data_IF_797798813516
#
_entry.id   IF_797798813516
#
_cell.length_a   1.000
_cell.length_b   1.000
_cell.length_c   1.000
_cell.angle_alpha   90.00
_cell.angle_beta   90.00
_cell.angle_gamma   90.00
#
_symmetry.space_group_name_H-M   'P 1'
#
loop_
_entity.id
_entity.type
_entity.pdbx_description
1 polymer ?
#
# COMPACT_ATOMS: atom_id res chain seq x y z
N UNK A 1 6.11 8.19 -2.15
CA UNK A 1 4.55 7.97 -1.65
C UNK A 1 4.06 6.60 -1.60
N UNK A 2 4.72 5.46 -2.22
CA UNK A 2 4.50 3.78 -1.94
C UNK A 2 5.29 3.09 -0.84
N UNK A 3 6.34 3.95 -0.51
CA UNK A 3 7.11 3.41 0.83
C UNK A 3 6.38 3.99 1.82
N UNK A 4 5.79 4.95 2.27
CA UNK A 4 4.91 5.20 3.03
C UNK A 4 3.74 4.75 2.79
N UNK A 5 3.14 4.40 1.81
CA UNK A 5 1.63 3.80 1.72
C UNK A 5 2.05 2.47 2.41
N UNK A 6 3.28 2.14 2.40
CA UNK A 6 3.37 0.39 2.44
C UNK A 6 3.87 -0.05 3.90
N UNK A 7 4.40 1.71 4.92
CA UNK A 7 4.67 1.49 6.17
C UNK A 7 3.29 1.36 7.25
N UNK A 8 2.52 2.42 6.47
CA UNK A 8 0.95 2.67 6.73
C UNK A 8 0.19 1.70 6.73
N UNK A 9 -0.20 0.96 5.96
CA UNK A 9 -0.76 -0.25 5.61
C UNK A 9 -0.02 -1.90 6.31
N UNK A 10 1.17 -1.82 6.64
CA UNK A 10 1.74 -2.70 6.98
C UNK A 10 1.37 -2.70 8.53
N UNK A 11 0.09 -4.08 9.22
CA UNK A 11 0.14 -3.96 10.36
C UNK A 11 0.66 -4.81 11.14
N UNK A 12 1.60 -6.29 10.99
CA UNK A 12 2.17 -6.96 11.55
C UNK A 12 3.44 -7.21 11.42
N UNK A 13 3.72 -6.65 10.02
CA UNK A 13 5.13 -7.31 9.06
C UNK A 13 5.00 -8.35 8.73
N UNK A 14 4.22 -9.45 8.85
CA UNK A 14 3.87 -10.66 8.21
C UNK A 14 3.18 -11.03 6.74
N UNK A 15 2.76 -9.73 6.69
CA UNK A 15 2.22 -9.68 5.32
C UNK A 15 3.19 -10.46 4.13
N UNK A 16 2.45 -10.84 3.21
CA UNK A 16 2.75 -11.01 1.68
C UNK A 16 2.54 -10.08 0.81
N UNK A 17 3.41 -9.51 0.09
CA UNK A 17 3.11 -8.23 -0.73
C UNK A 17 2.72 -8.86 -2.46
N UNK A 18 1.34 -8.67 -2.87
CA UNK A 18 1.25 -9.12 -3.89
C UNK A 18 1.29 -8.08 -5.10
N UNK A 19 2.30 -8.05 -6.03
CA UNK A 19 2.11 -6.11 -6.82
C UNK A 19 1.41 -6.99 -7.98
N UNK A 20 1.35 -5.74 -8.89
CA UNK A 20 0.35 -5.88 -10.21
C UNK A 20 2.11 -6.41 -11.06
N UNK A 21 0.94 -6.86 -12.35
CA UNK A 21 2.13 -7.65 -13.33
C UNK A 21 2.96 -6.54 -13.62
N UNK A 22 2.58 -5.26 -13.98
CA UNK A 22 3.39 -4.51 -14.29
C UNK A 22 4.39 -3.32 -13.48
N UNK A 23 4.08 -3.76 -12.16
CA UNK A 23 4.82 -3.10 -11.19
C UNK A 23 6.04 -3.41 -11.07
N UNK A 24 6.88 -2.47 -11.40
CA UNK A 24 8.57 -3.29 -11.42
C UNK A 24 9.11 -1.90 -10.37
N UNK A 25 8.38 -0.98 -9.67
CA UNK A 25 9.05 -0.47 -8.50
C UNK A 25 8.93 -1.19 -7.22
N UNK A 26 7.98 -1.78 -7.06
CA UNK A 26 8.46 -2.80 -6.16
C UNK A 26 9.20 -3.68 -6.01
N UNK A 27 9.77 -4.35 -5.45
CA UNK A 27 10.69 -5.47 -5.85
C UNK A 27 11.72 -5.80 -4.57
N UNK A 28 12.52 -7.11 -4.85
CA UNK A 28 12.86 -7.69 -3.27
C UNK A 28 13.49 -6.90 -2.77
N UNK A 29 14.46 -6.17 -3.11
CA UNK A 29 15.21 -4.46 -2.33
C UNK A 29 14.52 -3.92 -1.83
N UNK A 30 13.51 -3.29 -2.56
CA UNK A 30 12.58 -2.14 -1.82
C UNK A 30 11.35 -2.76 -0.56
N UNK A 31 10.97 -3.96 -0.80
CA UNK A 31 10.59 -4.52 0.82
C UNK A 31 11.44 -4.92 1.40
N UNK A 32 12.76 -5.23 1.36
CA UNK A 32 13.73 -5.47 2.64
C UNK A 32 13.92 -3.47 3.13
N UNK A 33 13.76 -2.44 2.28
CA UNK A 33 14.20 -1.69 2.92
C UNK A 33 13.11 -0.87 4.12
N UNK A 34 11.38 -1.26 2.96
CA UNK A 34 10.25 -1.19 4.16
C UNK A 34 10.54 -2.34 5.58
N UNK A 35 10.85 -3.29 5.27
CA UNK A 35 11.72 -3.78 6.65
C UNK A 35 12.39 -3.43 7.58
N UNK A 36 13.28 -2.74 7.10
CA UNK A 36 14.63 -2.59 7.77
C UNK A 36 13.63 -1.18 8.55
N UNK A 37 12.95 -0.45 7.71
CA UNK A 37 11.96 0.53 8.38
C UNK A 37 11.09 0.62 9.65
N UNK A 38 10.18 -0.47 9.42
CA UNK A 38 9.21 -1.37 9.74
C UNK A 38 9.83 -1.36 11.77
N UNK A 39 11.08 -1.44 11.90
CA UNK A 39 11.62 -1.79 12.99
C UNK A 39 12.27 -3.38 13.24
N UNK A 40 13.00 -3.86 14.15
CA UNK A 40 12.91 -5.04 14.29
C UNK A 40 11.75 -6.16 14.95
N UNK A 41 10.67 -5.90 15.57
CA UNK A 41 9.41 -6.95 15.32
C UNK A 41 8.92 -7.27 14.38
N UNK A 42 8.88 -6.57 12.96
CA UNK A 42 8.51 -6.62 11.51
C UNK A 42 9.50 -6.99 10.82
N UNK A 43 10.84 -6.69 11.15
CA UNK A 43 11.85 -7.22 10.48
C UNK A 43 12.32 -8.59 9.48
N UNK A 44 11.23 -9.88 9.45
CA UNK A 44 11.80 -10.87 9.05
C UNK A 44 10.47 -11.77 8.39
N UNK A 45 9.43 -10.91 8.22
CA UNK A 45 8.29 -11.65 7.70
C UNK A 45 7.34 -11.00 6.57
N UNK A 46 7.93 -9.59 6.39
CA UNK A 46 7.04 -8.99 5.35
C UNK A 46 7.96 -9.43 3.93
N UNK A 47 7.27 -10.19 2.96
CA UNK A 47 7.62 -10.84 1.94
C UNK A 47 7.20 -10.45 0.48
N UNK A 48 7.86 -9.84 -0.61
CA UNK A 48 7.07 -10.01 -2.16
C UNK A 48 6.50 -11.48 -2.08
N UNK A 49 5.54 -11.49 -2.60
CA UNK A 49 5.28 -12.69 -3.28
C UNK A 49 5.43 -12.89 -4.88
N UNK A 50 5.68 -13.94 -5.40
CA UNK A 50 6.04 -14.66 -6.40
C UNK A 50 5.02 -14.42 -7.27
N UNK A 51 3.70 -14.22 -6.44
CA UNK A 51 2.38 -14.31 -7.55
C UNK A 51 2.05 -12.39 -7.49
N UNK A 52 1.59 -12.49 -8.66
CA UNK A 52 1.43 -11.21 -9.63
C UNK A 52 -0.32 -11.42 -9.92
N UNK A 53 -0.79 -9.90 -9.70
CA UNK A 53 -1.94 -10.19 -9.95
C UNK A 53 -2.40 -8.86 -10.96
N UNK A 54 -3.31 -8.72 -12.26
CA UNK A 54 -4.07 -7.59 -12.62
C UNK A 54 -4.76 -6.81 -11.69
N UNK A 55 -3.85 -5.79 -11.37
CA UNK A 55 -4.54 -4.81 -10.32
C UNK A 55 -4.57 -3.70 -10.72
N UNK A 56 -3.86 -3.25 -11.93
CA UNK A 56 -3.90 -2.02 -12.92
C UNK A 56 -3.06 -1.01 -11.90
N UNK A 57 -3.03 -0.99 -10.75
CA UNK A 57 -1.78 -0.10 -9.83
C UNK A 57 -2.14 -0.05 -7.85
N UNK A 58 -1.16 -0.47 -7.89
CA UNK A 58 -0.90 -0.54 -6.28
C UNK A 58 -0.32 -1.73 -5.89
N UNK A 59 -1.03 -2.07 -4.73
CA UNK A 59 -0.83 -3.91 -4.03
C UNK A 59 -1.73 -4.54 -3.22
N UNK A 60 -1.27 -5.67 -3.02
CA UNK A 60 -2.06 -6.65 -2.08
C UNK A 60 -1.15 -7.01 -0.87
N UNK A 61 -1.42 -6.33 0.69
CA UNK A 61 -1.30 -7.20 1.70
C UNK A 61 -1.58 -8.45 1.90
N UNK A 62 -0.87 -9.93 1.82
CA UNK A 62 -1.96 -10.79 2.35
C UNK A 62 -0.65 -11.26 3.47
N UNK A 63 -2.16 -11.69 4.64
CA UNK A 63 -1.59 -12.77 5.58
C UNK A 63 -2.81 -13.66 5.82
N UNK A 64 -2.51 -14.92 5.92
CA UNK A 64 -3.31 -16.16 5.56
C UNK A 64 -4.15 -15.96 5.13
N UNK A 65 -5.59 -16.04 5.44
CA UNK A 65 -7.15 -15.66 4.80
C UNK A 65 -7.24 -14.19 4.41
N UNK A 66 -6.92 -12.56 5.32
CA UNK A 66 -6.75 -11.75 5.51
C UNK A 66 -6.02 -11.33 3.96
N UNK A 67 -6.91 -10.72 3.28
CA UNK A 67 -6.49 -9.33 2.05
C UNK A 67 -6.84 -8.44 2.01
N UNK A 68 -5.66 -6.97 1.92
CA UNK A 68 -5.89 -5.54 2.41
C UNK A 68 -5.43 -5.21 1.09
N UNK A 69 -6.29 -4.65 0.33
CA UNK A 69 -6.04 -3.94 -0.96
C UNK A 69 -5.61 -2.98 -0.76
N UNK A 70 -4.19 -2.57 -1.41
CA UNK A 70 -4.15 -0.93 -1.47
C UNK A 70 -3.72 -0.48 -2.68
N UNK A 71 -4.89 -0.45 -3.29
CA UNK A 71 -4.78 -0.53 -4.87
C UNK A 71 -4.47 1.42 -4.78
N UNK A 72 -3.61 1.67 -5.73
CA UNK A 72 -3.33 3.19 -5.92
C UNK A 72 -4.84 4.40 -6.59
N UNK A 73 -6.18 3.16 -7.02
CA UNK A 73 -7.19 4.07 -7.09
C UNK A 73 -7.89 4.14 -6.01
N UNK A 74 -8.02 3.61 -4.74
CA UNK A 74 -8.53 3.09 -3.56
C UNK A 74 -8.17 4.46 -2.99
N UNK A 75 -6.55 4.27 -3.06
CA UNK A 75 -6.05 5.76 -2.33
C UNK A 75 -6.07 7.09 -3.17
N UNK A 76 -6.19 7.31 -4.83
CA UNK A 76 -6.41 8.29 -5.26
C UNK A 76 -8.01 8.72 -5.64
N UNK A 77 -8.78 7.93 -5.03
CA UNK A 77 -10.33 7.99 -4.75
C UNK A 77 -10.60 8.49 -3.34
N UNK A 78 -9.36 8.02 -2.45
CA UNK A 78 -9.49 8.99 -1.56
C UNK A 78 -9.27 10.50 -1.40
N UNK A 79 -7.80 10.44 -1.98
CA UNK A 79 -7.22 11.56 -2.12
C UNK A 79 -8.30 12.68 -2.72
N UNK A 80 -9.08 12.32 -3.67
CA UNK A 80 -10.15 12.98 -4.60
C UNK A 80 -11.24 13.27 -3.44
N UNK A 81 -11.47 12.15 -2.59
CA UNK A 81 -12.71 12.55 -1.74
C UNK A 81 -12.33 13.85 -0.77
N UNK A 82 -11.30 13.54 -0.27
CA UNK A 82 -10.67 14.98 0.51
C UNK A 82 -10.95 16.39 0.17
N UNK A 83 -9.91 16.49 -1.27
CA UNK A 83 -10.01 17.67 -2.19
C UNK A 83 -11.51 17.98 -2.41
N UNK A 84 -12.62 17.33 -3.03
CA UNK A 84 -13.75 17.55 -2.79
C UNK A 84 -14.71 18.36 -1.76
N UNK A 85 -14.07 17.30 -0.65
CA UNK A 85 -14.44 17.92 1.06
C UNK A 85 -13.95 19.22 1.13
N UNK A 86 -12.39 20.12 0.71
CA UNK A 86 -12.21 20.90 0.91
C UNK A 86 -12.94 22.28 -0.09
N UNK A 87 -13.04 21.64 -1.26
CA UNK A 87 -13.79 22.89 -2.05
C UNK A 87 -15.20 22.73 -1.77
N UNK A 88 -15.67 21.70 -0.87
CA UNK A 88 -17.04 22.11 -0.81
C UNK A 88 -17.27 22.85 0.30
N UNK A 89 -16.22 22.82 1.28
CA UNK A 89 -15.72 24.05 2.26
C UNK A 89 -15.85 25.42 1.77
N UNK A 90 -15.04 25.36 0.99
CA UNK A 90 -14.81 26.79 0.69
C UNK A 90 -16.17 27.60 -0.30
N UNK A 91 -16.54 26.50 -0.45
CA UNK A 91 -17.74 26.70 -1.49
C UNK A 91 -19.15 27.06 -0.80
N UNK A 92 -19.43 26.38 0.24
CA UNK A 92 -20.33 26.50 0.95
C UNK A 92 -20.00 27.06 2.65
N UNK A 93 -18.71 27.28 3.24
CA UNK A 93 -18.90 28.43 4.26
C UNK A 93 -18.94 29.77 3.82
N UNK A 94 -19.55 30.38 2.97
CA UNK A 94 -20.10 31.79 2.41
C UNK A 94 -21.53 31.76 3.20
#
# INVERSE_FOLDING_TARGET
MIKKLLLDAVETGDEEVVVDTNEGRIDHEFIKEISRELGPDCKNNLRLSDERQDLGAGFILKRGKIKTNVSIQVLLEQARKELEIELAKELFAG
#
